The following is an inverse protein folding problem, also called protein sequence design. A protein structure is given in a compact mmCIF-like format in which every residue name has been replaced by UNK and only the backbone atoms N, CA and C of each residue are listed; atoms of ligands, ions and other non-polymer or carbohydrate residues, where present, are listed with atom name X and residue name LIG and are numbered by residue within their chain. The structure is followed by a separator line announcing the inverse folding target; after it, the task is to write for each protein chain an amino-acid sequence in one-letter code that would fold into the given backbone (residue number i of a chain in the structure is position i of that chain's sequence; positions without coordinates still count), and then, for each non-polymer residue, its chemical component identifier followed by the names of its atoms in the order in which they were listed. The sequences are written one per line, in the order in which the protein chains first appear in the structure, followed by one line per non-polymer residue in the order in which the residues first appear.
data_IF_528032368424
#
_entry.id   IF_528032368424
#
_cell.length_a   1.000
_cell.length_b   1.000
_cell.length_c   1.000
_cell.angle_alpha   90.00
_cell.angle_beta   90.00
_cell.angle_gamma   90.00
#
_symmetry.space_group_name_H-M   'P 1'
#
loop_
_entity.id
_entity.type
_entity.pdbx_description
1 polymer ?
#
# COMPACT_ATOMS: atom_id res chain seq x y z
N UNK A 1 1.67 -9.25 -16.88
CA UNK A 1 0.77 -8.82 -16.83
C UNK A 1 0.13 -8.32 -18.21
N UNK A 2 1.42 -6.82 -18.70
CA UNK A 2 0.86 -6.72 -19.99
C UNK A 2 0.64 -7.57 -21.42
N UNK A 3 1.17 -8.48 -21.52
CA UNK A 3 0.96 -9.60 -22.20
C UNK A 3 -0.34 -10.30 -22.65
N UNK A 4 -0.85 -10.12 -21.64
CA UNK A 4 -2.36 -11.09 -21.22
C UNK A 4 -3.10 -9.99 -22.24
N UNK A 5 -3.22 -8.44 -22.35
CA UNK A 5 -3.91 -7.15 -22.99
C UNK A 5 -3.44 -7.72 -24.57
N UNK A 6 -2.43 -8.19 -25.10
CA UNK A 6 -2.19 -8.67 -26.40
C UNK A 6 -2.43 -10.52 -26.69
N UNK A 7 -3.12 -10.63 -25.52
CA UNK A 7 -3.73 -12.21 -26.31
C UNK A 7 -4.31 -12.69 -27.44
N UNK A 8 -4.13 -13.23 -28.34
CA UNK A 8 -5.37 -13.31 -29.70
C UNK A 8 -5.93 -14.33 -29.91
N UNK A 9 -6.49 -14.52 -29.04
CA UNK A 9 -7.75 -15.57 -28.62
C UNK A 9 -8.70 -14.82 -27.53
N UNK A 10 -7.72 -14.79 -26.27
CA UNK A 10 -8.83 -14.54 -25.44
C UNK A 10 -7.81 -13.04 -24.35
N UNK A 11 -7.63 -12.04 -25.26
CA UNK A 11 -7.57 -10.78 -24.59
C UNK A 11 -7.87 -10.38 -23.30
N UNK A 12 -7.70 -9.93 -22.02
CA UNK A 12 -8.35 -9.25 -20.72
C UNK A 12 -8.42 -8.11 -21.52
N UNK A 13 -9.75 -7.40 -20.34
CA UNK A 13 -10.00 -6.16 -20.61
C UNK A 13 -9.62 -5.25 -19.28
N UNK A 14 -9.06 -6.47 -17.98
CA UNK A 14 -8.83 -5.35 -16.95
C UNK A 14 -7.74 -6.34 -16.40
N UNK A 15 -6.55 -5.89 -15.91
CA UNK A 15 -5.68 -6.20 -15.15
C UNK A 15 -5.08 -4.97 -13.53
N UNK A 16 -5.38 -6.09 -12.21
CA UNK A 16 -4.39 -5.36 -11.46
C UNK A 16 -3.25 -5.70 -11.07
N UNK A 17 -2.45 -5.14 -10.54
CA UNK A 17 -0.93 -5.47 -9.81
C UNK A 17 -0.81 -4.45 -8.78
N UNK A 18 0.15 -5.46 -7.98
CA UNK A 18 0.20 -4.79 -6.60
C UNK A 18 1.25 -4.69 -6.12
N UNK A 19 2.08 -4.15 -5.86
CA UNK A 19 3.67 -3.71 -4.60
C UNK A 19 3.46 -3.03 -2.88
N UNK A 20 3.56 -4.08 -2.61
CA UNK A 20 3.84 -3.63 -1.34
C UNK A 20 5.15 -3.36 -0.97
N UNK A 21 5.72 -2.05 -1.80
CA UNK A 21 6.38 -1.23 -1.84
C UNK A 21 6.14 -0.18 -2.21
N UNK A 22 6.27 1.14 -1.37
CA UNK A 22 6.60 1.58 -0.36
C UNK A 22 6.81 1.17 1.48
N UNK A 23 5.72 0.71 1.47
CA UNK A 23 4.76 0.68 2.53
C UNK A 23 5.98 -0.44 3.71
N UNK A 24 6.05 -1.63 2.82
CA UNK A 24 6.91 -2.44 3.70
C UNK A 24 8.64 -1.46 4.57
N UNK A 25 9.33 -0.63 3.51
CA UNK A 25 10.06 0.06 4.00
C UNK A 25 10.09 1.60 4.25
N UNK A 26 8.49 1.73 4.67
CA UNK A 26 7.94 2.62 5.21
C UNK A 26 8.20 2.30 7.14
N UNK A 27 7.18 0.73 6.93
CA UNK A 27 7.02 0.04 8.11
C UNK A 27 8.57 0.25 9.01
N UNK A 28 9.68 -0.29 7.87
CA UNK A 28 10.86 -0.57 8.90
C UNK A 28 11.91 0.87 9.23
N UNK A 29 11.24 1.56 8.60
CA UNK A 29 12.44 3.26 8.35
C UNK A 29 11.53 4.36 8.98
N UNK A 30 10.50 4.42 8.90
CA UNK A 30 9.68 5.53 9.10
C UNK A 30 9.43 6.38 7.53
N UNK A 31 8.28 7.31 7.53
CA UNK A 31 8.05 7.80 6.38
C UNK A 31 9.01 9.03 5.71
N UNK A 32 9.68 9.53 6.65
CA UNK A 32 11.07 10.46 6.44
C UNK A 32 12.02 10.11 6.41
N UNK A 33 12.82 8.71 6.11
CA UNK A 33 13.95 8.10 6.23
C UNK A 33 14.63 8.35 4.89
N UNK A 34 15.68 7.80 4.98
CA UNK A 34 16.64 8.08 3.66
C UNK A 34 16.31 6.48 3.07
N UNK A 35 15.53 5.67 3.45
CA UNK A 35 15.57 4.27 3.03
C UNK A 35 13.97 4.91 2.01
N UNK A 36 13.46 5.70 2.73
CA UNK A 36 12.46 5.48 1.78
C UNK A 36 12.00 6.27 0.71
N UNK A 37 13.38 7.53 0.89
CA UNK A 37 13.63 8.30 -0.91
C UNK A 37 14.08 7.62 -1.59
N UNK A 38 14.40 6.09 -1.45
CA UNK A 38 15.35 5.04 -2.18
C UNK A 38 14.58 4.35 -2.69
N UNK A 39 13.72 4.06 -1.72
CA UNK A 39 12.36 3.17 -2.46
C UNK A 39 11.17 3.76 -3.47
N UNK A 40 11.10 4.72 -2.47
CA UNK A 40 10.28 5.61 -3.87
C UNK A 40 10.88 5.79 -5.33
N UNK A 41 11.97 6.12 -5.05
CA UNK A 41 12.88 6.22 -6.34
C UNK A 41 12.81 5.06 -7.66
N UNK A 42 12.90 3.68 -6.93
CA UNK A 42 12.74 2.05 -6.87
C UNK A 42 11.74 1.81 -7.48
N UNK A 43 10.31 2.17 -6.74
CA UNK A 43 9.12 2.39 -7.55
C UNK A 43 8.86 3.19 -8.91
N UNK A 44 9.28 4.43 -8.67
CA UNK A 44 9.16 5.20 -9.91
C UNK A 44 9.96 4.42 -10.93
N UNK A 45 10.83 4.07 -11.27
CA UNK A 45 11.65 3.50 -11.90
C UNK A 45 10.73 2.22 -12.80
N UNK A 46 10.62 0.93 -11.65
CA UNK A 46 8.97 0.28 -12.22
C UNK A 46 8.56 0.73 -13.32
N UNK A 47 7.67 1.77 -12.12
CA UNK A 47 6.69 2.54 -13.22
C UNK A 47 6.65 3.17 -14.49
N UNK A 48 8.19 3.64 -14.45
CA UNK A 48 9.03 3.55 -16.27
C UNK A 48 9.20 3.09 -16.49
N UNK A 49 9.70 1.81 -16.44
CA UNK A 49 9.67 0.27 -17.16
C UNK A 49 8.62 0.11 -17.67
N UNK A 50 7.26 0.11 -16.86
CA UNK A 50 6.10 -0.41 -17.46
C UNK A 50 5.78 0.70 -18.48
N UNK A 51 5.62 1.80 -18.24
CA UNK A 51 5.19 2.98 -19.09
C UNK A 51 5.95 2.93 -20.16
N UNK A 52 7.43 2.67 -20.36
CA UNK A 52 7.99 2.39 -21.25
C UNK A 52 7.52 0.93 -22.28
N UNK A 53 7.09 0.39 -21.84
CA UNK A 53 6.81 -1.42 -22.27
C UNK A 53 5.06 -0.97 -22.93
N UNK A 54 4.27 0.22 -22.15
CA UNK A 54 3.12 0.36 -23.05
C UNK A 54 3.27 1.45 -24.40
N UNK A 55 4.31 1.87 -24.08
CA UNK A 55 4.41 3.12 -25.21
C UNK A 55 4.90 2.85 -26.24
N UNK A 56 6.41 1.72 -25.98
CA UNK A 56 6.45 0.92 -26.76
C UNK A 56 5.93 -0.02 -28.01
N UNK A 57 4.37 -0.12 -27.62
CA UNK A 57 3.46 -1.25 -28.01
C UNK A 57 2.05 -0.27 -28.95
N UNK A 58 2.14 -0.23 -29.87
CA UNK A 58 0.83 0.54 -30.55
C UNK A 58 -0.58 0.17 -30.15
N UNK A 59 -0.34 -1.13 -29.96
CA UNK A 59 -1.37 -1.08 -29.44
C UNK A 59 -2.62 -0.98 -27.84
N UNK A 60 -1.09 -0.81 -27.00
CA UNK A 60 -1.51 -0.90 -25.52
C UNK A 60 -1.22 1.03 -25.61
N UNK A 61 -0.81 1.37 -26.30
CA UNK A 61 -0.26 2.60 -26.58
C UNK A 61 -1.76 3.46 -26.42
N UNK A 62 -2.32 3.22 -27.37
CA UNK A 62 -3.95 3.94 -27.86
C UNK A 62 -5.09 3.28 -26.81
N UNK A 63 -4.86 2.01 -26.27
CA UNK A 63 -6.02 1.60 -25.87
C UNK A 63 -5.65 1.12 -24.35
N UNK A 64 -4.80 1.49 -24.07
CA UNK A 64 -4.78 1.42 -22.19
C UNK A 64 -4.81 2.93 -21.68
N UNK A 65 -5.55 2.52 -21.02
CA UNK A 65 -5.99 2.99 -19.57
C UNK A 65 -5.45 2.90 -18.28
N UNK A 66 -4.03 3.66 -17.30
CA UNK A 66 -3.65 2.98 -16.37
C UNK A 66 -3.97 4.04 -15.54
N UNK A 67 -4.68 3.32 -14.37
CA UNK A 67 -4.21 3.59 -12.93
C UNK A 67 -3.05 3.82 -12.13
N UNK A 68 -2.50 4.70 -11.51
CA UNK A 68 -1.48 4.48 -10.21
C UNK A 68 -2.49 4.99 -9.38
N UNK A 69 -2.52 3.88 -8.09
CA UNK A 69 -3.04 4.18 -7.08
C UNK A 69 -2.37 3.74 -5.33
N UNK A 70 -2.77 3.92 -4.64
CA UNK A 70 -2.26 3.64 -3.60
C UNK A 70 -3.30 3.01 -2.28
N UNK A 71 -3.38 2.03 -1.37
CA UNK A 71 -4.51 1.71 -0.59
C UNK A 71 -4.35 3.06 0.94
N UNK A 72 -3.28 3.65 1.33
CA UNK A 72 -3.13 4.21 2.41
C UNK A 72 -2.04 5.30 2.27
N UNK A 73 -1.72 6.19 3.12
CA UNK A 73 -0.65 6.51 3.96
C UNK A 73 0.48 6.39 4.47
N UNK A 74 1.45 6.36 4.71
CA UNK A 74 2.83 5.95 6.11
C UNK A 74 2.66 7.67 7.23
N UNK A 75 2.80 7.14 8.36
CA UNK A 75 3.15 8.39 9.27
C UNK A 75 3.71 7.87 10.51
N UNK A 76 4.93 9.22 10.85
CA UNK A 76 6.14 8.93 11.66
C UNK A 76 5.49 8.50 13.19
N UNK A 77 5.90 7.24 13.75
CA UNK A 77 6.15 7.32 14.82
C UNK A 77 6.67 7.68 15.85
N UNK A 78 6.67 9.06 16.07
CA UNK A 78 7.38 9.41 17.24
C UNK A 78 7.60 8.65 18.59
N UNK A 79 8.49 7.57 18.50
CA UNK A 79 8.35 6.79 19.42
C UNK A 79 7.18 6.48 20.52
N UNK A 80 7.48 5.78 21.89
CA UNK A 80 6.47 5.36 22.38
C UNK A 80 5.79 6.67 23.36
N UNK A 81 5.95 7.87 22.66
CA UNK A 81 6.08 9.48 23.77
C UNK A 81 4.58 9.32 24.31
N UNK A 82 4.01 8.55 24.18
CA UNK A 82 2.16 8.59 24.55
C UNK A 82 1.29 7.11 24.34
N UNK A 83 1.59 5.76 24.81
CA UNK A 83 0.86 4.72 24.19
C UNK A 83 -0.07 5.07 24.92
N UNK A 84 -2.03 4.76 24.37
CA UNK A 84 -2.71 4.38 25.10
C UNK A 84 -2.84 3.23 25.56
N UNK A 85 -2.74 2.81 26.76
CA UNK A 85 -3.17 1.80 27.29
C UNK A 85 -4.16 1.97 27.85
N UNK A 86 -5.17 0.42 27.25
CA UNK A 86 -6.49 0.65 27.69
C UNK A 86 -6.55 0.45 29.25
N UNK A 87 -5.75 -0.85 29.81
CA UNK A 87 -5.65 -1.04 31.57
C UNK A 87 -5.56 -0.34 32.25
N UNK A 88 -5.00 1.13 31.83
CA UNK A 88 -5.07 2.10 32.51
C UNK A 88 -6.85 3.12 32.71
N UNK A 89 -7.61 2.50 31.99
CA UNK A 89 -8.60 3.68 31.85
C UNK A 89 -9.90 2.73 32.36
N UNK A 90 -9.64 1.55 31.81
CA UNK A 90 -10.64 0.54 31.90
C UNK A 90 -10.73 -1.03 33.16
N UNK A 91 -11.81 -1.77 33.12
CA UNK A 91 -11.80 -2.87 33.63
C UNK A 91 -11.49 -3.97 32.01
N UNK A 92 -10.42 -4.17 31.86
CA UNK A 92 -10.51 -5.34 30.78
C UNK A 92 -11.16 -6.40 30.97
N UNK A 93 -11.76 -6.62 32.23
CA UNK A 93 -12.91 -8.27 31.95
C UNK A 93 -14.24 -7.71 31.49
N UNK A 94 -14.61 -6.21 31.73
CA UNK A 94 -16.02 -5.45 31.02
C UNK A 94 -15.69 -5.36 29.41
N UNK A 95 -14.66 -5.61 28.68
CA UNK A 95 -13.93 -4.73 27.25
C UNK A 95 -13.85 -5.98 26.37
N UNK A 96 -14.49 -5.66 25.07
CA UNK A 96 -13.27 -6.77 24.03
C UNK A 96 -12.43 -5.44 23.27
N UNK A 97 -11.43 -5.92 22.75
CA UNK A 97 -10.65 -4.90 21.74
C UNK A 97 -10.51 -5.91 20.59
N UNK A 98 -10.44 -5.15 19.49
CA UNK A 98 -10.10 -6.13 18.25
C UNK A 98 -9.22 -4.56 17.29
N UNK A 99 -7.92 -5.11 16.24
CA UNK A 99 -7.57 -4.35 15.78
C UNK A 99 -6.13 -4.38 17.04
N UNK A 100 -5.29 -3.39 15.67
CA UNK A 100 -3.64 -2.51 15.91
C UNK A 100 -3.76 -1.19 15.94
N UNK A 101 -2.95 -0.44 16.99
CA UNK A 101 -2.60 0.72 16.54
C UNK A 101 -2.72 1.08 14.83
N UNK A 102 -3.13 1.75 14.30
CA UNK A 102 -4.28 3.11 14.91
C UNK A 102 -5.17 3.06 15.37
N UNK A 103 -6.03 1.94 14.57
CA UNK A 103 -7.64 1.66 14.91
C UNK A 103 -7.77 0.41 15.71
N UNK A 104 -8.57 0.90 16.91
CA UNK A 104 -9.06 -0.33 17.66
C UNK A 104 -10.63 -0.31 18.04
N UNK A 105 -10.66 -1.17 18.01
CA UNK A 105 -12.99 -1.25 18.18
C UNK A 105 -12.30 -1.29 19.44
N UNK A 106 -13.50 -0.93 20.46
CA UNK A 106 -13.54 -1.75 21.58
C UNK A 106 -15.11 -1.67 22.12
N UNK A 107 -15.50 -3.50 22.24
CA UNK A 107 -17.06 -3.46 22.70
C UNK A 107 -16.71 -3.73 24.21
N UNK A 108 -18.33 -3.76 24.78
CA UNK A 108 -18.64 -4.00 26.09
C UNK A 108 -18.89 -5.34 26.43
N UNK A 109 -18.21 -5.98 27.23
CA UNK A 109 -18.68 -6.96 27.38
C UNK A 109 -19.53 -7.37 28.58
N UNK A 110 -20.70 -7.99 28.15
CA UNK A 110 -21.80 -8.38 29.30
C UNK A 110 -21.41 -9.35 29.93
#
# INVERSE_FOLDING_TARGET
MLLWFNDPIEPINFGAMYFYEPDRTGHQTGPYSKNMTTMVRECDELLGYLLDKIDTNEKLRKNLHLIVTSDHGMEQINGTNNPIYLEDYVDHTKIRSFGVPPVTNIFVQS
#
